data_IF_520177042884
#
_entry.id   IF_520177042884
#
_cell.length_a   1.000
_cell.length_b   1.000
_cell.length_c   1.000
_cell.angle_alpha   90.00
_cell.angle_beta   90.00
_cell.angle_gamma   90.00
#
_symmetry.space_group_name_H-M   'P 1'
#
loop_
_entity.id
_entity.type
_entity.pdbx_description
1 polymer ?
#
# COMPACT_ATOMS: atom_id res chain seq x y z
N UNK A 1 3.59 21.50 0.42
CA UNK A 1 5.11 22.08 0.63
C UNK A 1 5.53 23.37 0.52
N UNK A 2 4.78 24.38 -0.76
CA UNK A 2 4.79 25.40 -0.68
C UNK A 2 4.43 25.90 0.76
N UNK A 3 3.44 25.94 1.15
CA UNK A 3 3.13 26.22 2.12
C UNK A 3 3.80 26.39 3.70
N UNK A 4 4.59 24.67 3.80
CA UNK A 4 5.68 24.65 4.61
C UNK A 4 7.01 25.68 4.66
N UNK A 5 7.02 25.53 3.56
CA UNK A 5 8.32 26.37 3.20
C UNK A 5 8.04 28.45 3.97
N UNK A 6 7.08 28.53 3.28
CA UNK A 6 6.63 29.83 3.60
C UNK A 6 6.54 30.29 4.73
N UNK A 7 6.40 29.47 5.64
CA UNK A 7 6.02 29.17 7.28
C UNK A 7 7.54 28.70 7.83
N UNK A 8 9.04 29.24 6.92
CA UNK A 8 9.83 28.51 7.60
C UNK A 8 10.25 27.33 8.34
N UNK A 9 9.63 25.92 7.70
CA UNK A 9 9.45 24.53 8.81
C UNK A 9 10.15 24.05 7.17
N UNK A 10 11.39 23.89 7.58
CA UNK A 10 12.24 22.39 7.09
C UNK A 10 11.97 20.70 6.86
N UNK A 11 12.30 20.30 5.26
CA UNK A 11 10.87 19.33 5.00
C UNK A 11 12.46 18.25 4.72
N UNK A 12 12.52 17.71 5.35
CA UNK A 12 13.37 16.03 5.30
C UNK A 12 13.34 15.54 4.05
N UNK A 13 12.52 14.69 4.11
CA UNK A 13 11.91 13.35 3.68
C UNK A 13 10.48 13.38 3.13
N UNK A 14 9.99 13.23 2.17
CA UNK A 14 8.30 12.98 1.93
C UNK A 14 8.28 11.51 1.54
N UNK A 15 7.57 10.80 2.00
CA UNK A 15 7.06 9.80 1.84
C UNK A 15 5.51 9.38 1.45
N UNK A 16 5.58 8.11 0.74
CA UNK A 16 3.52 7.89 0.60
C UNK A 16 3.22 6.67 1.39
N UNK A 17 2.03 6.48 1.84
CA UNK A 17 1.71 5.09 2.73
C UNK A 17 0.36 4.96 1.08
N UNK A 18 0.43 3.70 0.55
CA UNK A 18 -0.48 3.65 -0.57
C UNK A 18 -0.88 1.94 -0.22
N UNK A 19 -1.91 2.34 -0.15
CA UNK A 19 -3.61 1.27 0.52
C UNK A 19 -4.04 1.31 -0.41
N UNK A 20 -4.36 0.40 -1.81
CA UNK A 20 -5.56 0.90 -2.68
C UNK A 20 -5.68 -0.39 -3.71
N UNK A 21 -6.57 -1.03 -4.09
CA UNK A 21 -6.36 -1.63 -5.28
C UNK A 21 -7.46 -2.72 -5.13
N UNK A 22 -8.50 -2.61 -4.29
CA UNK A 22 -10.17 -3.61 -3.98
C UNK A 22 -11.08 -3.43 -5.22
N UNK A 23 -10.84 -2.24 -5.61
CA UNK A 23 -12.11 -1.72 -6.86
C UNK A 23 -11.49 -2.15 -8.08
N UNK A 24 -10.00 -2.69 -8.01
CA UNK A 24 -9.21 -2.99 -9.17
C UNK A 24 -9.78 -4.37 -9.24
N UNK A 25 -9.40 -4.85 -8.33
CA UNK A 25 -9.95 -6.65 -7.99
C UNK A 25 -11.14 -6.53 -8.26
N UNK A 26 -12.26 -5.97 -7.43
CA UNK A 26 -13.44 -6.37 -8.15
C UNK A 26 -13.95 -5.76 -9.34
N UNK A 27 -13.22 -5.30 -10.59
CA UNK A 27 -13.32 -4.69 -11.68
C UNK A 27 -12.76 -5.64 -12.53
N UNK A 28 -12.20 -6.86 -11.84
CA UNK A 28 -11.01 -7.55 -12.75
C UNK A 28 -9.97 -7.07 -14.04
N UNK A 29 -9.68 -5.69 -12.98
CA UNK A 29 -8.57 -5.51 -14.15
C UNK A 29 -7.51 -6.18 -13.94
N UNK A 30 -6.34 -6.53 -14.74
CA UNK A 30 -5.52 -7.26 -15.44
C UNK A 30 -4.30 -6.82 -14.61
N UNK A 31 -3.77 -7.61 -14.23
CA UNK A 31 -2.06 -7.33 -13.12
C UNK A 31 -1.46 -6.46 -13.54
N UNK A 32 -1.21 -6.76 -15.01
CA UNK A 32 -0.30 -5.96 -15.80
C UNK A 32 -0.64 -4.62 -16.24
N UNK A 33 -2.24 -4.17 -16.24
CA UNK A 33 -2.49 -3.09 -16.71
C UNK A 33 -2.63 -2.08 -14.95
N UNK A 34 -2.92 -2.65 -14.04
CA UNK A 34 -2.74 -2.19 -12.92
C UNK A 34 -1.43 -1.96 -12.63
N UNK A 35 -0.58 -2.97 -12.81
CA UNK A 35 1.19 -2.04 -12.54
C UNK A 35 1.44 -0.96 -13.01
N UNK A 36 1.70 -1.36 -14.81
CA UNK A 36 1.55 -0.53 -15.22
C UNK A 36 1.21 1.21 -14.95
N UNK A 37 -0.68 1.19 -14.59
CA UNK A 37 -0.85 2.67 -14.20
C UNK A 37 -0.91 2.86 -12.86
N UNK A 38 -0.28 2.26 -12.21
CA UNK A 38 0.39 2.56 -10.46
C UNK A 38 1.08 2.76 -10.64
N UNK A 39 2.29 2.20 -11.32
CA UNK A 39 4.23 2.75 -11.70
C UNK A 39 4.05 4.21 -12.19
N UNK A 40 3.09 4.69 -13.32
CA UNK A 40 2.80 5.78 -14.04
C UNK A 40 2.43 7.09 -13.11
N UNK A 41 1.63 6.37 -11.85
CA UNK A 41 1.34 7.23 -11.16
C UNK A 41 2.38 7.76 -10.08
N UNK A 42 3.06 6.63 -9.41
CA UNK A 42 4.35 6.65 -8.39
C UNK A 42 5.20 7.44 -9.01
N UNK A 43 5.90 6.98 -10.29
CA UNK A 43 6.82 7.94 -11.25
C UNK A 43 6.46 9.10 -11.11
N UNK A 44 4.99 9.58 -11.20
CA UNK A 44 4.71 11.24 -10.91
C UNK A 44 5.11 11.75 -9.13
N UNK A 45 4.77 11.15 -8.43
CA UNK A 45 5.02 11.25 -7.21
C UNK A 45 6.64 11.61 -6.65
N UNK A 46 7.52 10.38 -7.58
CA UNK A 46 8.99 10.65 -7.63
C UNK A 46 9.41 12.20 -8.02
N UNK A 47 8.69 12.32 -9.11
CA UNK A 47 9.04 13.43 -10.07
C UNK A 47 8.75 15.01 -9.60
N UNK A 48 7.44 14.80 -8.04
CA UNK A 48 7.40 15.48 -7.18
C UNK A 48 8.30 15.83 -5.82
N UNK A 49 9.45 15.51 -5.82
CA UNK A 49 10.12 14.95 -4.67
C UNK A 49 10.01 14.10 -3.70
N UNK A 50 8.89 13.07 -3.80
CA UNK A 50 8.59 12.19 -3.22
C UNK A 50 9.72 11.23 -2.88
N UNK A 51 10.47 10.37 -1.72
CA UNK A 51 11.54 9.79 -1.64
C UNK A 51 11.27 8.67 -1.90
N UNK A 52 10.08 7.69 -1.51
CA UNK A 52 9.90 6.09 -1.28
C UNK A 52 8.25 6.76 -0.95
N UNK A 53 7.67 5.11 -1.47
CA UNK A 53 6.41 4.76 -1.28
C UNK A 53 6.25 3.61 -0.08
N UNK A 54 5.91 3.39 0.78
CA UNK A 54 5.10 2.49 1.25
C UNK A 54 4.43 1.82 1.16
N UNK A 55 4.09 0.88 1.01
CA UNK A 55 2.92 -0.28 0.17
C UNK A 55 2.24 -1.49 1.42
N UNK A 56 0.88 -0.90 1.61
CA UNK A 56 0.35 -1.98 2.07
C UNK A 56 -0.50 -2.84 1.02
N UNK A 57 0.11 -4.19 1.13
CA UNK A 57 -0.56 -5.30 0.32
C UNK A 57 -2.39 -5.24 1.00
N UNK A 58 -2.93 -5.04 -0.45
CA UNK A 58 -4.67 -5.15 -0.35
C UNK A 58 -4.85 -6.81 0.10
N UNK A 59 -5.83 -7.03 0.84
CA UNK A 59 -6.60 -8.06 1.64
C UNK A 59 -7.11 -9.14 0.60
N UNK A 60 -8.26 -9.64 0.64
CA UNK A 60 -8.95 -10.55 -0.42
C UNK A 60 -10.44 -10.08 0.32
N UNK A 61 -11.08 -10.54 -0.66
CA UNK A 61 -12.14 -10.67 -0.40
C UNK A 61 -12.56 -11.79 0.16
N UNK A 62 -13.46 -11.60 1.32
CA UNK A 62 -14.02 -13.14 2.69
C UNK A 62 -14.63 -14.28 1.30
N UNK A 63 -15.52 -14.33 0.60
CA UNK A 63 -16.23 -15.42 0.26
C UNK A 63 -15.52 -15.70 -1.22
N UNK A 64 -14.39 -15.15 -1.78
CA UNK A 64 -13.98 -15.04 -3.28
C UNK A 64 -12.37 -15.29 -2.78
N UNK A 65 -11.77 -15.79 -2.35
CA UNK A 65 -10.35 -15.40 -1.92
C UNK A 65 -9.65 -15.37 -3.47
N UNK A 66 -9.96 -15.55 -4.13
CA UNK A 66 -8.80 -15.00 -5.78
C UNK A 66 -9.25 -14.38 -6.04
N UNK A 67 -10.49 -13.25 -5.86
CA UNK A 67 -10.46 -12.26 -6.31
C UNK A 67 -9.11 -11.18 -7.01
N UNK A 68 -8.68 -10.99 -5.69
CA UNK A 68 -7.62 -9.97 -5.55
C UNK A 68 -6.45 -10.30 -5.52
N UNK A 69 -6.42 -12.08 -6.26
CA UNK A 69 -4.80 -12.19 -6.19
C UNK A 69 -3.73 -11.65 -7.62
N UNK A 70 -4.44 -11.34 -8.33
CA UNK A 70 -3.53 -10.33 -9.38
C UNK A 70 -3.68 -9.08 -9.15
N UNK A 71 -4.03 -8.56 -8.45
CA UNK A 71 -3.68 -7.30 -8.23
C UNK A 71 -2.83 -7.41 -6.56
N UNK A 72 -2.90 -7.92 -5.93
CA UNK A 72 -1.76 -8.49 -5.03
C UNK A 72 -0.37 -8.90 -5.72
N UNK A 73 -0.53 -9.64 -6.79
CA UNK A 73 0.38 -10.18 -7.20
C UNK A 73 1.37 -8.91 -8.10
N UNK A 74 0.65 -7.80 -8.23
CA UNK A 74 1.25 -6.69 -9.41
C UNK A 74 2.10 -5.74 -8.17
N UNK A 75 1.34 -6.14 -6.70
CA UNK A 75 1.77 -4.98 -5.72
C UNK A 75 2.85 -5.47 -5.50
N UNK A 76 2.90 -6.99 -4.82
CA UNK A 76 4.85 -7.42 -4.52
C UNK A 76 5.74 -7.23 -5.67
N UNK A 77 5.34 -7.62 -7.04
CA UNK A 77 6.07 -7.07 -8.12
C UNK A 77 6.36 -5.98 -7.95
N UNK A 78 5.91 -4.78 -7.87
CA UNK A 78 6.26 -3.54 -8.20
C UNK A 78 7.16 -3.33 -6.86
N UNK A 79 7.23 -3.77 -5.46
CA UNK A 79 7.76 -3.58 -4.20
C UNK A 79 9.26 -4.43 -4.52
N UNK A 80 9.69 -5.87 -5.43
CA UNK A 80 10.61 -6.34 -6.14
C UNK A 80 11.72 -5.69 -7.07
N UNK A 81 10.53 -5.00 -7.72
CA UNK A 81 11.18 -4.45 -9.03
C UNK A 81 11.52 -2.50 -8.75
N UNK A 82 11.46 -2.30 -7.64
CA UNK A 82 11.56 -0.95 -7.28
C UNK A 82 12.16 -0.69 -6.14
N UNK A 83 13.56 -0.27 -6.03
CA UNK A 83 14.16 0.18 -4.25
C UNK A 83 13.29 1.14 -3.47
N UNK A 84 12.57 1.93 -4.43
CA UNK A 84 11.87 3.23 -3.42
C UNK A 84 10.30 2.41 -3.55
N UNK A 85 10.11 1.24 -3.47
CA UNK A 85 8.72 1.04 -3.34
C UNK A 85 9.41 -0.11 -2.17
N UNK A 86 8.28 0.02 -1.36
CA UNK A 86 8.93 -1.03 -0.01
C UNK A 86 7.45 -1.39 0.87
N UNK A 87 7.43 -2.79 0.46
CA UNK A 87 5.68 -3.35 0.97
C UNK A 87 6.34 -3.57 2.04
N UNK A 88 5.00 -2.74 3.43
CA UNK A 88 5.07 -2.53 4.78
C UNK A 88 4.33 -3.45 5.26
N UNK A 89 3.71 -4.41 4.85
CA UNK A 89 2.30 -5.04 5.22
C UNK A 89 1.74 -5.92 4.39
N UNK A 90 1.70 -7.48 4.52
CA UNK A 90 0.78 -8.34 3.72
C UNK A 90 -0.20 -8.71 4.64
N UNK A 91 -0.76 -8.43 5.86
CA UNK A 91 -1.43 -9.05 6.61
C UNK A 91 -2.92 -9.11 6.69
N UNK A 92 -3.24 -7.89 5.41
CA UNK A 92 -4.69 -8.12 5.14
C UNK A 92 -5.48 -9.29 4.32
N UNK A 93 -4.42 -10.16 3.93
CA UNK A 93 -4.69 -11.00 3.32
C UNK A 93 -4.46 -12.42 3.86
N UNK A 94 -4.48 -12.24 5.10
CA UNK A 94 -4.68 -13.34 6.25
C UNK A 94 -5.66 -13.36 7.30
N UNK A 95 -6.61 -12.00 7.36
CA UNK A 95 -7.24 -11.73 7.90
C UNK A 95 -8.96 -12.77 7.73
N UNK A 96 -9.10 -12.57 6.92
CA UNK A 96 -10.53 -13.61 6.01
C UNK A 96 -10.36 -14.99 7.08
N UNK A 97 -9.60 -15.71 6.65
CA UNK A 97 -8.78 -17.31 8.09
C UNK A 97 -9.13 -17.10 9.00
N UNK A 98 -8.79 -15.90 9.74
CA UNK A 98 -8.43 -15.29 11.03
C UNK A 98 -9.81 -14.95 12.04
N UNK A 99 -10.79 -14.87 10.88
CA UNK A 99 -12.26 -14.30 11.21
C UNK A 99 -12.18 -12.81 11.63
N UNK A 100 -11.31 -11.93 11.09
CA UNK A 100 -10.63 -10.81 11.74
C UNK A 100 -12.06 -10.03 10.43
N UNK A 101 -12.61 -9.90 9.65
CA UNK A 101 -13.34 -9.98 8.61
C UNK A 101 -14.92 -9.06 9.15
N UNK A 102 -15.48 -8.04 9.00
CA UNK A 102 -16.37 -7.62 9.38
C UNK A 102 -17.57 -8.00 8.63
N UNK A 103 -16.94 -7.64 7.20
CA UNK A 103 -17.75 -7.74 6.25
C UNK A 103 -17.72 -8.34 4.87
N UNK A 104 -17.93 -8.49 3.72
CA UNK A 104 -16.76 -8.84 2.62
C UNK A 104 -16.01 -8.18 2.11
N UNK A 105 -15.81 -7.37 2.76
CA UNK A 105 -14.82 -6.05 2.10
C UNK A 105 -14.08 -5.46 3.09
N UNK A 106 -14.30 -5.45 4.12
CA UNK A 106 -14.11 -4.44 5.27
C UNK A 106 -13.49 -5.24 6.49
N UNK A 107 -12.34 -5.17 6.98
CA UNK A 107 -12.11 -5.30 8.12
C UNK A 107 -12.79 -5.03 9.39
N UNK A 108 -12.47 -5.62 10.99
CA UNK A 108 -12.96 -5.95 12.31
C UNK A 108 -11.50 -4.78 12.61
N UNK A 109 -11.94 -3.90 13.50
CA UNK A 109 -10.80 -2.67 14.40
C UNK A 109 -9.93 -3.55 14.55
N UNK A 110 -9.82 -4.32 15.50
CA UNK A 110 -8.56 -4.87 15.59
C UNK A 110 -7.47 -5.95 14.49
N UNK A 111 -8.12 -5.97 13.19
CA UNK A 111 -6.97 -6.13 11.72
C UNK A 111 -6.36 -4.80 11.72
N UNK A 112 -7.52 -3.67 11.08
CA UNK A 112 -6.58 -2.14 10.92
C UNK A 112 -6.11 -2.23 11.57
N UNK A 113 -6.08 -2.08 13.26
CA UNK A 113 -4.77 -2.18 14.39
C UNK A 113 -3.86 -3.10 14.25
N UNK A 114 -3.60 -3.87 13.63
CA UNK A 114 -2.45 -4.77 13.46
C UNK A 114 -1.35 -3.93 12.43
N UNK A 115 -2.22 -4.06 11.34
CA UNK A 115 -1.49 -3.67 10.00
C UNK A 115 -1.21 -1.99 10.53
N UNK A 116 -1.78 -1.18 11.27
CA UNK A 116 -0.83 0.09 11.41
C UNK A 116 0.13 -0.17 12.22
N UNK A 117 0.10 -1.03 13.29
CA UNK A 117 1.12 -1.22 13.70
C UNK A 117 2.49 -1.84 13.30
N UNK A 118 2.09 -2.85 12.30
CA UNK A 118 3.25 -2.75 11.56
C UNK A 118 3.63 -2.24 10.42
N UNK A 119 2.87 -1.34 10.34
CA UNK A 119 3.34 -0.93 8.91
C UNK A 119 3.90 0.71 9.71
N UNK A 120 3.32 0.74 10.71
CA UNK A 120 4.36 2.26 11.32
C UNK A 120 5.97 1.91 11.86
N UNK A 121 5.95 1.07 12.42
CA UNK A 121 7.43 -0.07 12.72
C UNK A 121 8.03 -0.06 11.44
N UNK A 122 7.54 -0.73 10.43
CA UNK A 122 8.40 -1.10 9.42
C UNK A 122 8.81 0.17 8.49
N UNK A 123 7.84 1.65 8.38
CA UNK A 123 8.14 2.57 8.13
C UNK A 123 8.88 3.40 8.54
N UNK A 124 9.16 3.64 10.37
CA UNK A 124 9.69 4.09 10.74
C UNK A 124 11.47 3.66 10.53
N UNK A 125 11.23 1.93 10.94
CA UNK A 125 13.09 1.68 10.37
C UNK A 125 13.20 2.37 9.12
N UNK A 126 12.74 2.16 8.43
CA UNK A 126 13.35 2.36 7.27
C UNK A 126 13.48 4.58 7.24
N UNK A 127 12.65 5.09 8.02
CA UNK A 127 13.16 6.79 8.21
C UNK A 127 14.20 6.92 8.97
N UNK A 128 14.54 6.11 10.15
CA UNK A 128 15.18 6.16 11.08
C UNK A 128 17.00 6.23 10.28
N UNK A 129 16.85 5.59 9.12
CA UNK A 129 18.56 5.35 8.82
C UNK A 129 18.90 5.91 8.00
#
# INVERSE_FOLDING_TARGET
MNYLKSQNIGIHSISIVWCQGCTDGDLHTEKEVYKEKTLELFDGFFKLSVERIFLIQIGNQRDEPDLYVPIQEAQAEMAEERENILMISQQFKTFADKGLMKDLFHYKQEAYNLVGEEAGRKAGEYLIK
#
